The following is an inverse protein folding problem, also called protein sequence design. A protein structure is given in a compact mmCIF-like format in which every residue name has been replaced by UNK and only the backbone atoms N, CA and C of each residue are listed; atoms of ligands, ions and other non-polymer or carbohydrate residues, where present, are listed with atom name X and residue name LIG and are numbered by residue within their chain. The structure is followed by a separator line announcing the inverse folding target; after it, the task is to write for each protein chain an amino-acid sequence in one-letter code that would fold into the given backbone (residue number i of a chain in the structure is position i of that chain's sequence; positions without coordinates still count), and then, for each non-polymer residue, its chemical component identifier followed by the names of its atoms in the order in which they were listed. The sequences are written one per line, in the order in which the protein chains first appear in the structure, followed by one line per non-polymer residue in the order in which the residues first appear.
data_IF_620995127712
#
_entry.id   IF_620995127712
#
_cell.length_a   1.000
_cell.length_b   1.000
_cell.length_c   1.000
_cell.angle_alpha   90.00
_cell.angle_beta   90.00
_cell.angle_gamma   90.00
#
_symmetry.space_group_name_H-M   'P 1'
#
loop_
_entity.id
_entity.type
_entity.pdbx_description
1 polymer ?
#
# COMPACT_ATOMS: atom_id res chain seq x y z
N UNK A 1 -27.25 5.85 -7.94
CA UNK A 1 -27.00 4.72 -6.36
C UNK A 1 -26.13 4.06 -7.06
N UNK A 2 -26.54 2.58 -7.85
CA UNK A 2 -26.06 1.64 -8.64
C UNK A 2 -24.08 1.88 -8.93
N UNK A 3 -24.02 3.24 -10.15
CA UNK A 3 -23.20 3.51 -10.41
C UNK A 3 -22.02 4.02 -9.38
N UNK A 4 -22.54 4.66 -8.68
CA UNK A 4 -21.94 5.18 -7.41
C UNK A 4 -21.24 3.90 -6.49
N UNK A 5 -21.94 3.01 -6.24
CA UNK A 5 -21.86 1.81 -5.33
C UNK A 5 -20.55 1.40 -6.13
N UNK A 6 -20.85 0.96 -7.50
CA UNK A 6 -19.96 -0.03 -8.41
C UNK A 6 -18.06 0.72 -8.27
N UNK A 7 -18.60 2.18 -8.71
CA UNK A 7 -17.10 2.79 -8.72
C UNK A 7 -16.47 3.02 -7.50
N UNK A 8 -17.10 3.12 -6.29
CA UNK A 8 -16.74 2.91 -4.85
C UNK A 8 -15.75 1.38 -4.74
N UNK A 9 -16.39 0.73 -5.35
CA UNK A 9 -16.16 -0.92 -5.10
C UNK A 9 -14.75 -1.28 -5.67
N UNK A 10 -15.02 -0.69 -6.58
CA UNK A 10 -13.70 -0.58 -8.05
C UNK A 10 -12.02 0.08 -7.42
N UNK A 11 -12.81 1.45 -6.67
CA UNK A 11 -11.49 2.19 -5.80
C UNK A 11 -10.92 1.66 -4.44
N UNK A 12 -12.33 0.89 -3.65
CA UNK A 12 -11.64 -0.16 -2.44
C UNK A 12 -10.64 -1.43 -2.88
N UNK A 13 -11.09 -2.00 -4.34
CA UNK A 13 -10.11 -2.93 -4.83
C UNK A 13 -8.71 -2.54 -5.27
N UNK A 14 -8.66 -1.19 -6.32
CA UNK A 14 -7.21 -1.24 -6.79
C UNK A 14 -6.48 -0.49 -5.87
N UNK A 15 -6.90 0.56 -4.41
CA UNK A 15 -6.48 0.85 -3.54
C UNK A 15 -5.69 -0.04 -2.73
N UNK A 16 -6.49 -1.45 -2.11
CA UNK A 16 -6.08 -2.84 -1.74
C UNK A 16 -4.88 -3.21 -2.65
N UNK A 17 -4.83 -3.22 -3.70
CA UNK A 17 -3.87 -4.16 -4.33
C UNK A 17 -2.83 -3.29 -4.73
N UNK A 18 -2.68 -1.51 -4.91
CA UNK A 18 -1.91 -0.76 -4.62
C UNK A 18 -1.30 -0.91 -3.06
N UNK A 19 -1.68 -0.50 -1.71
CA UNK A 19 -1.20 -1.48 -0.53
C UNK A 19 -0.96 -2.86 -0.90
N UNK A 20 -1.23 -3.70 -1.45
CA UNK A 20 -0.43 -4.76 -1.06
C UNK A 20 0.99 -5.06 -2.12
N UNK A 21 0.78 -4.07 -3.01
CA UNK A 21 2.02 -4.33 -3.87
C UNK A 21 3.53 -3.12 -3.17
N UNK A 22 2.97 -2.20 -2.97
CA UNK A 22 3.76 -0.96 -1.80
C UNK A 22 4.42 -2.14 -0.99
N UNK A 23 3.56 -2.44 -0.04
CA UNK A 23 3.59 -3.44 0.81
C UNK A 23 4.62 -4.77 1.11
N UNK A 24 4.42 -5.33 -0.62
CA UNK A 24 5.28 -6.88 -1.00
C UNK A 24 6.60 -5.65 -1.51
N UNK A 25 6.74 -4.74 -2.36
CA UNK A 25 7.83 -4.29 -2.55
C UNK A 25 8.83 -3.75 -1.28
N UNK A 26 8.24 -3.51 -0.38
CA UNK A 26 9.14 -3.12 0.92
C UNK A 26 9.66 -4.27 1.42
N UNK A 27 8.79 -5.21 1.62
CA UNK A 27 9.50 -6.37 2.20
C UNK A 27 10.95 -7.15 1.40
N UNK A 28 10.32 -6.99 0.03
CA UNK A 28 11.41 -7.33 -0.48
C UNK A 28 12.94 -7.13 -0.78
N UNK A 29 12.80 -5.27 -1.09
CA UNK A 29 13.71 -4.32 -0.47
C UNK A 29 14.76 -4.59 0.78
N UNK A 30 14.13 -4.83 1.67
CA UNK A 30 14.25 -4.38 3.18
C UNK A 30 14.54 -6.13 3.24
N UNK A 31 14.37 -7.44 2.72
CA UNK A 31 15.42 -8.34 2.30
C UNK A 31 16.86 -7.91 1.81
N UNK A 32 16.54 -7.72 0.75
CA UNK A 32 18.07 -6.99 0.07
C UNK A 32 18.85 -6.73 1.02
N UNK A 33 18.58 -5.70 2.15
CA UNK A 33 19.48 -5.13 3.01
C UNK A 33 20.02 -5.93 3.68
N UNK A 34 19.63 -6.67 3.80
CA UNK A 34 20.17 -8.06 5.02
C UNK A 34 21.17 -8.69 4.39
N UNK A 35 21.22 -8.71 2.68
CA UNK A 35 22.57 -9.14 2.20
C UNK A 35 23.93 -8.71 2.23
N UNK A 36 24.74 -9.17 2.99
CA UNK A 36 26.34 -8.74 3.24
C UNK A 36 26.57 -8.48 1.93
N UNK A 37 26.51 -8.43 0.86
CA UNK A 37 27.33 -7.51 -0.62
C UNK A 37 26.29 -6.79 -0.71
N UNK A 38 25.83 -5.69 -0.31
CA UNK A 38 25.60 -4.53 0.04
C UNK A 38 26.59 -3.02 0.92
N UNK A 39 27.05 -2.79 -0.24
CA UNK A 39 27.83 -1.36 0.12
C UNK A 39 26.79 -0.77 1.40
N UNK A 40 27.50 -0.38 2.20
CA UNK A 40 26.99 0.22 3.60
C UNK A 40 26.18 1.89 3.24
N UNK A 41 26.85 2.49 1.93
CA UNK A 41 26.32 3.54 1.76
C UNK A 41 24.96 3.18 0.99
N UNK A 42 24.50 2.47 -0.01
CA UNK A 42 23.35 1.61 -0.21
C UNK A 42 22.58 1.96 0.71
N UNK A 43 22.74 0.79 1.98
CA UNK A 43 22.04 0.81 3.17
C UNK A 43 21.03 2.18 3.61
N UNK A 44 22.02 2.94 3.64
CA UNK A 44 21.44 4.06 3.72
C UNK A 44 20.53 5.20 3.14
N UNK A 45 20.46 4.96 1.95
CA UNK A 45 19.38 4.99 0.96
C UNK A 45 18.20 4.45 0.94
N UNK A 46 18.74 3.10 0.74
CA UNK A 46 17.20 2.05 1.22
C UNK A 46 16.34 1.91 2.26
N UNK A 47 16.98 2.38 3.27
CA UNK A 47 15.94 2.01 4.48
C UNK A 47 14.98 3.27 4.82
N UNK A 48 15.32 4.53 4.17
CA UNK A 48 14.72 5.22 4.66
C UNK A 48 13.33 5.68 3.19
N UNK A 49 14.12 4.85 2.16
CA UNK A 49 13.01 4.58 0.97
C UNK A 49 11.78 3.15 1.10
N UNK A 50 12.24 2.08 2.23
CA UNK A 50 11.03 1.48 2.25
C UNK A 50 10.45 2.13 3.22
N UNK A 51 10.85 2.87 4.23
CA UNK A 51 9.93 3.58 5.30
C UNK A 51 8.62 4.85 4.16
N UNK A 52 9.18 5.47 2.78
CA UNK A 52 8.07 6.15 2.58
C UNK A 52 7.29 4.84 1.95
N UNK A 53 7.98 3.88 1.12
CA UNK A 53 6.87 2.80 0.86
C UNK A 53 6.00 2.36 1.53
N UNK A 54 6.08 2.29 3.05
CA UNK A 54 5.55 1.33 3.99
C UNK A 54 4.29 2.56 4.35
N UNK A 55 4.98 3.77 4.01
CA UNK A 55 3.46 4.81 4.51
C UNK A 55 2.59 5.16 3.65
N UNK A 56 3.19 4.93 2.13
CA UNK A 56 2.57 4.79 0.75
C UNK A 56 1.44 3.77 0.86
N UNK A 57 2.11 3.01 1.54
CA UNK A 57 1.41 0.74 1.55
C UNK A 57 0.16 1.27 2.72
N UNK A 58 0.56 2.34 3.61
CA UNK A 58 -0.83 2.21 4.99
C UNK A 58 -1.39 3.38 4.14
N UNK A 59 -1.56 4.43 3.41
CA UNK A 59 -2.39 5.76 3.08
C UNK A 59 -3.70 4.82 1.95
N UNK A 60 -2.52 3.89 1.36
CA UNK A 60 -3.75 3.68 0.32
C UNK A 60 -4.53 2.42 1.22
N UNK A 61 -4.00 1.86 1.67
CA UNK A 61 -4.67 0.97 2.66
C UNK A 61 -6.21 1.56 3.61
N UNK A 62 -5.76 2.99 4.42
CA UNK A 62 -6.39 3.36 4.94
C UNK A 62 -7.71 3.85 3.88
N UNK A 63 -7.29 4.58 2.38
CA UNK A 63 -8.48 4.92 1.51
C UNK A 63 -9.34 3.65 1.22
N UNK A 64 -8.82 2.58 0.90
CA UNK A 64 -9.40 1.52 0.61
C UNK A 64 -10.38 1.32 1.65
N UNK A 65 -10.37 1.30 3.05
CA UNK A 65 -10.98 1.29 4.46
C UNK A 65 -11.98 2.36 4.20
N UNK A 66 -11.36 3.46 3.70
CA UNK A 66 -13.16 4.70 3.62
C UNK A 66 -14.11 4.05 2.67
N UNK A 67 -13.54 3.41 1.52
CA UNK A 67 -14.71 3.63 0.36
C UNK A 67 -15.47 2.38 0.85
N UNK A 68 -14.58 1.29 1.43
CA UNK A 68 -15.40 -0.08 1.97
C UNK A 68 -16.35 0.66 2.89
N UNK A 69 -15.91 1.25 4.06
CA UNK A 69 -17.37 2.22 5.00
C UNK A 69 -18.15 2.36 3.73
N UNK A 70 -17.81 3.20 3.07
CA UNK A 70 -18.90 4.03 2.56
C UNK A 70 -19.81 3.26 1.88
N UNK A 71 -19.39 2.29 1.02
CA UNK A 71 -19.97 1.08 0.67
C UNK A 71 -21.02 0.37 1.76
N UNK A 72 -20.64 0.38 2.81
CA UNK A 72 -21.51 -0.01 3.75
C UNK A 72 -22.65 0.51 4.49
N UNK A 73 -22.07 1.54 4.26
CA UNK A 73 -23.74 2.90 4.72
C UNK A 73 -24.65 3.00 3.81
N UNK A 74 -24.30 3.05 2.65
CA UNK A 74 -25.79 2.75 1.56
C UNK A 74 -26.56 0.94 1.48
N UNK A 75 -25.29 0.32 2.03
CA UNK A 75 -26.26 -0.86 2.02
C UNK A 75 -26.97 -1.29 3.38
N UNK A 76 -27.19 -0.91 4.18
CA UNK A 76 -28.03 -0.09 5.78
C UNK A 76 -28.72 0.40 4.95
#
# INVERSE_FOLDING_TARGET
MERQKQQWKEKADDYKMFAGVLLSLSVFLYIGTLLPTIAPEKKAYLLPFIVILLVGAFSFFQRAIKYIRLLREIDE
#
